data_IF_914695830112
#
_entry.id   IF_914695830112
#
_cell.length_a   1.000
_cell.length_b   1.000
_cell.length_c   1.000
_cell.angle_alpha   90.00
_cell.angle_beta   90.00
_cell.angle_gamma   90.00
#
_symmetry.space_group_name_H-M   'P 1'
#
loop_
_entity.id
_entity.type
_entity.pdbx_description
1 polymer ?
#
# COMPACT_ATOMS: atom_id res chain seq x y z
N UNK A 1 49.24 -12.52 -26.57
CA UNK A 1 48.46 -13.58 -26.22
C UNK A 1 47.18 -13.91 -26.77
N UNK A 2 46.19 -14.62 -27.83
CA UNK A 2 45.32 -15.21 -28.21
C UNK A 2 45.42 -16.10 -27.70
N UNK A 3 44.27 -16.02 -27.17
CA UNK A 3 43.46 -17.51 -26.92
C UNK A 3 41.78 -17.81 -27.63
N UNK A 4 42.54 -18.50 -28.53
CA UNK A 4 40.88 -19.18 -29.22
C UNK A 4 40.45 -20.03 -28.53
N UNK A 5 39.02 -19.93 -27.87
CA UNK A 5 38.37 -21.60 -27.51
C UNK A 5 37.72 -21.95 -28.55
N UNK A 6 37.39 -23.16 -28.75
CA UNK A 6 36.76 -23.89 -29.70
C UNK A 6 35.49 -23.91 -29.50
N UNK A 7 34.20 -23.92 -30.59
CA UNK A 7 33.21 -24.55 -30.51
C UNK A 7 32.86 -25.61 -30.58
N UNK A 8 32.56 -26.65 -29.89
CA UNK A 8 31.63 -27.82 -29.67
C UNK A 8 30.71 -27.87 -28.86
N UNK A 9 29.59 -28.74 -29.10
CA UNK A 9 28.70 -29.63 -29.94
C UNK A 9 26.94 -29.41 -30.28
N UNK A 10 26.49 -29.63 -30.84
CA UNK A 10 25.27 -29.66 -30.85
C UNK A 10 24.84 -31.22 -30.63
N UNK A 11 23.79 -31.98 -29.96
CA UNK A 11 23.29 -32.82 -29.61
C UNK A 11 21.49 -32.96 -29.79
N UNK A 12 21.38 -32.86 -31.41
CA UNK A 12 20.11 -33.85 -31.66
C UNK A 12 20.01 -34.97 -31.13
N UNK A 13 18.68 -34.74 -30.60
CA UNK A 13 17.70 -36.00 -30.04
C UNK A 13 16.01 -35.56 -30.17
N UNK A 14 15.93 -36.43 -31.57
CA UNK A 14 14.00 -36.58 -31.89
C UNK A 14 13.91 -38.26 -31.19
N UNK A 15 12.64 -38.58 -31.69
CA UNK A 15 10.97 -37.52 -32.03
C UNK A 15 10.46 -39.25 -31.05
N UNK A 16 8.70 -38.74 -31.03
CA UNK A 16 7.73 -38.97 -31.21
C UNK A 16 7.61 -40.09 -29.71
N UNK A 17 7.02 -39.43 -28.79
CA UNK A 17 5.58 -40.11 -27.88
C UNK A 17 4.36 -39.27 -28.69
N UNK A 18 3.50 -40.36 -29.35
CA UNK A 18 2.01 -40.14 -29.60
C UNK A 18 1.31 -41.20 -28.49
N UNK A 19 0.75 -40.25 -27.70
CA UNK A 19 0.41 -40.39 -26.59
C UNK A 19 -1.73 -40.20 -26.71
N UNK A 20 -1.99 -41.79 -25.97
CA UNK A 20 -3.30 -41.86 -26.74
C UNK A 20 -4.41 -40.85 -26.10
N UNK A 21 -5.20 -40.30 -26.64
CA UNK A 21 -6.46 -39.49 -25.95
C UNK A 21 -7.50 -40.30 -25.82
N UNK A 22 -7.69 -41.17 -24.30
CA UNK A 22 -9.03 -41.46 -24.01
C UNK A 22 -9.94 -40.41 -23.50
N UNK A 23 -11.06 -40.21 -24.10
CA UNK A 23 -11.76 -39.00 -23.53
C UNK A 23 -12.69 -39.77 -22.14
N UNK A 24 -11.82 -38.95 -21.16
CA UNK A 24 -12.89 -39.00 -19.99
C UNK A 24 -13.96 -38.10 -19.97
N UNK A 25 -15.29 -38.45 -19.48
CA UNK A 25 -16.23 -37.50 -19.55
C UNK A 25 -15.52 -36.86 -17.74
N UNK A 26 -15.33 -35.83 -17.33
CA UNK A 26 -14.77 -34.99 -15.83
C UNK A 26 -15.83 -33.89 -15.61
N UNK A 27 -17.09 -35.19 -15.00
CA UNK A 27 -17.72 -34.14 -14.21
C UNK A 27 -16.73 -32.91 -13.06
N UNK A 28 -17.06 -32.04 -13.45
CA UNK A 28 -16.28 -31.32 -11.89
C UNK A 28 -17.27 -30.68 -11.43
N UNK A 29 -16.98 -31.54 -10.34
CA UNK A 29 -17.38 -30.83 -9.21
C UNK A 29 -16.01 -29.68 -8.70
N UNK A 30 -16.97 -28.53 -8.74
CA UNK A 30 -16.19 -27.74 -8.48
C UNK A 30 -15.97 -27.23 -6.82
N UNK A 31 -14.56 -27.84 -6.48
CA UNK A 31 -14.45 -27.88 -4.97
C UNK A 31 -13.65 -26.67 -4.27
N UNK A 32 -14.23 -25.63 -3.70
CA UNK A 32 -13.98 -24.34 -3.46
C UNK A 32 -13.12 -24.31 -2.10
N UNK A 33 -12.71 -25.65 -1.59
CA UNK A 33 -12.48 -25.39 -0.23
C UNK A 33 -10.77 -25.20 -0.28
N UNK A 34 -9.93 -25.58 -1.41
CA UNK A 34 -8.46 -25.90 -1.32
C UNK A 34 -7.90 -24.34 -1.50
N UNK A 35 -8.40 -22.75 -1.95
CA UNK A 35 -7.84 -21.53 -1.79
C UNK A 35 -7.49 -21.72 -0.13
N UNK A 36 -8.53 -20.96 0.06
CA UNK A 36 -8.33 -20.71 1.35
C UNK A 36 -6.84 -21.27 2.61
N UNK A 37 -6.61 -22.59 2.52
CA UNK A 37 -5.64 -23.16 2.87
C UNK A 37 -4.31 -22.93 2.24
N UNK A 38 -4.29 -22.14 1.40
CA UNK A 38 -2.80 -22.07 0.72
C UNK A 38 -2.61 -20.54 0.89
N UNK A 39 -3.88 -19.51 1.05
CA UNK A 39 -3.46 -18.40 1.65
C UNK A 39 -2.86 -17.92 3.23
N UNK A 40 -3.46 -18.70 4.22
CA UNK A 40 -3.23 -18.62 5.42
C UNK A 40 -1.50 -19.93 5.66
N UNK A 41 -1.47 -20.47 4.82
CA UNK A 41 -0.26 -21.46 4.46
C UNK A 41 1.10 -20.35 3.98
N UNK A 42 0.99 -19.76 3.25
CA UNK A 42 1.57 -18.94 2.68
C UNK A 42 2.13 -17.65 3.46
N UNK A 43 0.99 -16.77 4.53
CA UNK A 43 1.21 -15.75 5.29
C UNK A 43 2.04 -16.53 6.52
N UNK A 44 1.50 -17.55 6.96
CA UNK A 44 2.36 -17.91 8.17
C UNK A 44 3.62 -18.47 8.04
N UNK A 45 3.78 -18.85 6.96
CA UNK A 45 5.27 -18.85 6.33
C UNK A 45 6.01 -17.56 6.07
N UNK A 46 5.93 -16.51 5.67
CA UNK A 46 6.16 -15.07 5.49
C UNK A 46 6.16 -14.44 6.86
N UNK A 47 5.43 -14.44 7.76
CA UNK A 47 4.95 -13.71 9.08
C UNK A 47 5.88 -14.31 9.60
N UNK A 48 6.61 -13.23 10.56
CA UNK A 48 7.37 -13.13 11.88
C UNK A 48 7.04 -13.08 13.13
N UNK A 49 6.02 -13.57 14.22
CA UNK A 49 5.05 -13.11 14.78
C UNK A 49 6.04 -13.01 16.27
N UNK A 50 5.78 -11.91 17.21
CA UNK A 50 6.82 -11.82 17.87
C UNK A 50 6.73 -13.05 19.18
N UNK A 51 7.51 -12.29 20.45
CA UNK A 51 6.95 -13.33 21.17
C UNK A 51 5.99 -13.66 21.98
N UNK A 52 4.71 -13.04 21.95
CA UNK A 52 3.64 -12.74 22.10
C UNK A 52 2.58 -13.79 20.91
N UNK A 53 3.46 -14.12 19.83
CA UNK A 53 2.54 -14.55 19.01
C UNK A 53 1.46 -13.36 17.95
N UNK A 54 2.10 -12.49 18.13
CA UNK A 54 1.43 -11.32 17.93
C UNK A 54 2.03 -10.90 16.43
N UNK A 55 1.22 -10.27 15.41
CA UNK A 55 1.41 -9.52 14.17
C UNK A 55 0.72 -8.17 14.13
N UNK A 56 1.93 -7.42 12.77
CA UNK A 56 1.14 -6.12 12.71
C UNK A 56 0.73 -5.94 11.96
N UNK A 57 0.17 -4.85 11.74
CA UNK A 57 0.04 -4.37 10.21
C UNK A 57 0.61 -4.38 9.08
N UNK A 58 1.90 -3.96 9.40
CA UNK A 58 2.78 -3.59 8.02
C UNK A 58 3.32 -4.62 7.40
N UNK A 59 3.63 -5.92 8.28
CA UNK A 59 4.49 -6.98 8.65
C UNK A 59 3.02 -7.82 7.52
N UNK A 60 1.66 -7.83 7.75
CA UNK A 60 0.40 -8.29 7.22
C UNK A 60 0.65 -8.00 5.86
N UNK A 61 0.63 -6.47 5.67
CA UNK A 61 0.68 -5.81 4.58
C UNK A 61 1.89 -6.16 3.53
N UNK A 62 2.67 -6.94 3.67
CA UNK A 62 3.79 -7.02 3.04
C UNK A 62 3.67 -8.69 3.14
N UNK A 63 3.34 -9.34 3.52
CA UNK A 63 2.75 -10.54 3.87
C UNK A 63 1.88 -10.92 2.23
N UNK A 64 0.88 -10.28 2.46
CA UNK A 64 -0.42 -10.13 1.50
C UNK A 64 0.28 -9.73 0.19
N UNK A 65 1.22 -8.78 -0.17
CA UNK A 65 1.50 -8.50 -1.50
C UNK A 65 2.20 -9.34 -1.85
N UNK A 66 3.15 -10.51 -1.02
CA UNK A 66 3.96 -11.52 -1.52
C UNK A 66 2.78 -12.61 -2.50
N UNK A 67 1.71 -12.90 -1.33
CA UNK A 67 0.63 -13.97 -1.88
C UNK A 67 -0.11 -13.37 -3.22
N UNK A 68 -0.43 -12.28 -3.11
CA UNK A 68 -1.02 -11.61 -4.50
C UNK A 68 0.09 -12.23 -5.82
N UNK A 69 1.27 -11.62 -5.10
CA UNK A 69 2.50 -12.14 -6.45
C UNK A 69 2.31 -13.13 -6.74
N UNK A 70 2.57 -14.64 -5.54
CA UNK A 70 2.12 -15.64 -5.94
C UNK A 70 1.10 -16.09 -6.79
N UNK A 71 0.38 -15.86 -6.32
CA UNK A 71 -1.52 -16.20 -7.00
C UNK A 71 -1.73 -15.80 -8.47
N UNK A 72 -1.02 -14.34 -8.70
CA UNK A 72 -1.43 -13.86 -9.97
C UNK A 72 -0.15 -13.72 -10.71
N UNK A 73 1.31 -13.90 -10.43
CA UNK A 73 2.01 -13.99 -10.78
C UNK A 73 3.15 -15.47 -10.85
N UNK A 74 2.47 -15.73 -9.84
CA UNK A 74 3.52 -17.55 -9.91
C UNK A 74 4.48 -17.43 -9.60
N UNK A 75 4.93 -18.24 -8.27
CA UNK A 75 6.28 -17.77 -7.48
C UNK A 75 7.33 -17.10 -7.32
N UNK A 76 7.89 -17.73 -8.99
CA UNK A 76 9.18 -16.47 -9.09
C UNK A 76 8.85 -15.19 -8.96
N UNK A 77 7.58 -14.58 -9.04
CA UNK A 77 7.52 -13.28 -9.03
C UNK A 77 7.55 -12.90 -7.37
N UNK A 78 6.75 -13.88 -6.72
CA UNK A 78 6.96 -13.39 -5.20
C UNK A 78 8.06 -14.08 -4.52
N UNK A 79 9.13 -14.86 -5.11
CA UNK A 79 10.20 -14.88 -4.52
C UNK A 79 11.27 -13.98 -4.88
N UNK A 80 11.16 -13.07 -6.43
CA UNK A 80 11.78 -12.12 -6.45
C UNK A 80 11.08 -11.10 -5.90
N UNK A 81 10.10 -10.46 -5.27
CA UNK A 81 9.43 -9.62 -4.48
C UNK A 81 10.40 -9.59 -2.99
N UNK A 82 10.24 -10.77 -2.62
CA UNK A 82 10.67 -11.32 -1.50
C UNK A 82 11.96 -11.07 -1.25
N UNK A 83 13.11 -11.24 -2.15
CA UNK A 83 14.38 -10.92 -2.38
C UNK A 83 14.87 -9.44 -2.15
N UNK A 84 13.82 -9.03 -3.42
CA UNK A 84 13.89 -7.22 -2.99
C UNK A 84 13.47 -6.55 -1.70
N UNK A 85 12.15 -7.15 -1.25
CA UNK A 85 12.10 -6.42 0.12
C UNK A 85 13.05 -6.86 1.44
N UNK A 86 13.65 -7.75 1.43
CA UNK A 86 14.62 -8.59 2.55
C UNK A 86 15.81 -7.18 2.24
N UNK A 87 15.88 -6.87 1.31
CA UNK A 87 17.01 -5.31 0.66
C UNK A 87 16.40 -4.33 1.42
N UNK A 88 15.69 -3.73 0.92
CA UNK A 88 15.23 -2.78 1.09
C UNK A 88 14.88 -2.79 2.74
N UNK A 89 14.41 -3.73 3.07
CA UNK A 89 14.41 -4.14 5.12
C UNK A 89 15.84 -3.62 5.43
N UNK A 90 16.88 -4.21 4.95
CA UNK A 90 18.31 -3.90 5.38
C UNK A 90 18.79 -2.49 4.82
N UNK A 91 18.30 -2.18 4.08
CA UNK A 91 18.89 -0.65 3.63
C UNK A 91 17.80 0.66 5.02
N UNK A 92 16.70 0.23 4.79
CA UNK A 92 15.53 1.21 5.51
C UNK A 92 15.34 0.63 6.92
N UNK A 93 16.50 -0.30 7.88
CA UNK A 93 17.07 -0.11 9.03
C UNK A 93 17.72 1.06 9.56
N UNK A 94 17.06 1.34 10.89
CA UNK A 94 17.62 2.51 11.25
C UNK A 94 18.54 2.20 12.57
N UNK A 95 19.32 2.89 13.17
CA UNK A 95 20.69 2.18 14.12
C UNK A 95 19.83 1.75 15.66
N UNK A 96 18.31 2.20 15.62
CA UNK A 96 17.32 1.70 16.76
C UNK A 96 16.67 0.14 16.57
N UNK A 97 16.78 -0.32 15.27
CA UNK A 97 16.87 -1.22 14.85
C UNK A 97 14.93 -1.08 14.07
N UNK A 98 14.67 0.14 14.16
CA UNK A 98 13.46 0.57 13.55
C UNK A 98 13.93 -0.13 11.76
N UNK A 99 12.66 -0.47 10.87
CA UNK A 99 12.60 -0.67 10.04
C UNK A 99 11.23 -0.56 9.64
N UNK A 100 10.96 0.38 8.55
CA UNK A 100 9.73 1.06 7.93
C UNK A 100 9.09 0.00 6.80
N UNK A 101 8.14 -1.18 7.48
CA UNK A 101 8.26 -2.01 6.81
C UNK A 101 7.17 -2.16 5.46
N UNK A 102 6.56 -1.42 5.61
CA UNK A 102 5.81 -0.42 4.74
C UNK A 102 6.51 -0.09 3.41
N UNK A 103 7.22 0.96 3.73
CA UNK A 103 8.69 1.51 2.76
C UNK A 103 9.62 0.51 2.22
N UNK A 104 9.85 -0.31 2.43
CA UNK A 104 10.71 -1.55 2.16
C UNK A 104 9.46 -2.34 0.79
N UNK A 105 8.59 -2.79 1.41
CA UNK A 105 7.37 -3.24 0.35
C UNK A 105 7.06 -2.61 -0.53
N UNK A 106 6.78 -1.25 -0.87
CA UNK A 106 6.66 -0.07 -1.30
C UNK A 106 7.62 -0.32 -2.46
N UNK A 107 9.17 -0.18 -1.96
CA UNK A 107 10.12 0.06 -2.83
C UNK A 107 10.30 -1.53 -3.74
N UNK A 108 10.04 -2.54 -2.84
CA UNK A 108 10.22 -3.77 -3.99
C UNK A 108 9.33 -3.93 -4.99
N UNK A 109 8.12 -3.43 -4.44
CA UNK A 109 7.22 -3.59 -5.61
C UNK A 109 7.07 -2.49 -6.60
N UNK A 110 7.82 -1.80 -6.80
CA UNK A 110 8.41 -0.63 -7.61
C UNK A 110 9.58 -1.11 -8.24
N UNK A 111 10.27 -2.06 -7.64
CA UNK A 111 11.54 -2.60 -8.61
C UNK A 111 10.73 -4.03 -9.31
N UNK A 112 9.75 -4.85 -8.56
CA UNK A 112 8.95 -5.63 -9.57
C UNK A 112 8.39 -4.55 -10.67
N UNK A 113 8.02 -3.69 -10.73
CA UNK A 113 7.03 -2.75 -12.13
C UNK A 113 8.71 -2.27 -13.25
N UNK A 114 9.59 -2.29 -12.57
CA UNK A 114 11.16 -1.48 -12.85
C UNK A 114 11.59 -2.49 -13.72
N UNK A 115 11.96 -3.89 -13.29
CA UNK A 115 12.60 -5.34 -13.95
C UNK A 115 11.37 -5.72 -14.93
N UNK A 116 9.93 -5.35 -15.08
CA UNK A 116 8.95 -6.08 -15.95
C UNK A 116 8.09 -7.09 -15.37
N UNK A 117 8.31 -7.23 -14.36
CA UNK A 117 7.21 -8.39 -13.88
C UNK A 117 5.96 -8.08 -13.50
N UNK A 118 5.83 -6.86 -13.21
CA UNK A 118 4.32 -6.40 -13.06
C UNK A 118 4.06 -5.30 -13.89
N UNK A 119 2.62 -4.95 -14.31
CA UNK A 119 2.80 -3.52 -14.49
C UNK A 119 2.93 -2.35 -13.28
N UNK A 120 2.65 -0.94 -13.65
CA UNK A 120 2.43 -0.16 -12.68
C UNK A 120 1.11 0.12 -11.82
N UNK A 121 0.22 -0.72 -13.18
CA UNK A 121 -1.48 -1.10 -12.57
C UNK A 121 -1.47 -1.64 -11.86
N UNK A 122 -0.94 -3.07 -11.92
CA UNK A 122 -0.92 -4.48 -11.18
C UNK A 122 -0.20 -4.15 -9.29
N UNK A 123 0.58 -3.33 -9.89
CA UNK A 123 1.46 -2.86 -8.88
C UNK A 123 0.63 -1.76 -7.88
N UNK A 124 -0.17 -0.93 -8.23
CA UNK A 124 -1.04 -0.29 -7.57
C UNK A 124 -2.52 -1.15 -7.26
N UNK A 125 -2.49 -1.69 -7.79
CA UNK A 125 -3.46 -2.61 -7.57
C UNK A 125 -3.70 -3.73 -6.36
N UNK A 126 -2.32 -4.11 -6.34
CA UNK A 126 -1.53 -5.28 -5.34
C UNK A 126 -1.77 -4.54 -3.88
N UNK A 127 -0.95 -3.64 -3.72
CA UNK A 127 -0.74 -2.89 -2.68
C UNK A 127 -2.30 -2.34 -2.47
N UNK A 128 -2.93 -1.48 -3.05
CA UNK A 128 -4.45 -1.20 -2.96
C UNK A 128 -5.31 -2.21 -1.89
N UNK A 129 -5.26 -3.35 -2.21
CA UNK A 129 -5.71 -4.52 -1.86
C UNK A 129 -4.59 -4.65 -0.82
N UNK A 130 -3.58 -5.06 -0.40
CA UNK A 130 -2.99 -5.06 0.65
C UNK A 130 -3.16 -4.39 1.55
N UNK A 131 -3.18 -2.98 1.17
CA UNK A 131 -3.44 -2.07 2.46
C UNK A 131 -4.98 -2.45 3.09
N UNK A 132 -5.64 -2.95 2.52
CA UNK A 132 -7.44 -2.75 2.88
C UNK A 132 -7.61 -4.12 3.50
N UNK A 133 -7.10 -5.29 3.12
CA UNK A 133 -6.54 -6.48 3.81
C UNK A 133 -5.76 -6.54 5.20
N UNK A 134 -5.13 -5.52 5.51
CA UNK A 134 -3.92 -6.12 6.08
C UNK A 134 -4.43 -4.75 7.77
N UNK A 135 -5.78 -3.86 7.95
CA UNK A 135 -6.18 -3.28 8.53
C UNK A 135 -6.73 -3.83 9.66
N UNK A 136 -6.19 -4.12 10.52
CA UNK A 136 -6.01 -4.63 12.28
C UNK A 136 -6.79 -3.95 13.11
N UNK A 137 -7.00 -2.66 13.28
CA UNK A 137 -7.89 -1.29 14.02
C UNK A 137 -8.94 -0.84 13.03
N UNK A 138 -9.36 -0.23 13.67
CA UNK A 138 -10.41 1.26 13.01
C UNK A 138 -9.94 2.03 12.38
N UNK A 139 -8.88 2.41 12.13
CA UNK A 139 -7.88 3.76 11.15
C UNK A 139 -7.28 3.27 10.52
N UNK A 140 -8.50 3.07 9.42
CA UNK A 140 -8.39 2.88 7.91
C UNK A 140 -7.16 3.14 7.02
N UNK A 141 -6.63 4.29 7.40
CA UNK A 141 -5.63 5.24 6.77
C UNK A 141 -3.98 5.46 6.95
N UNK A 142 -3.62 4.47 8.29
CA UNK A 142 -1.70 4.53 8.01
C UNK A 142 -2.30 2.82 8.16
N UNK A 143 -0.75 2.22 8.14
CA UNK A 143 -0.37 0.97 8.19
C UNK A 143 0.00 1.32 9.41
N UNK A 144 0.07 0.58 10.92
CA UNK A 144 0.89 0.44 12.23
C UNK A 144 1.95 -0.87 12.38
N UNK A 145 3.02 0.05 12.83
CA UNK A 145 4.12 -1.06 13.34
C UNK A 145 3.51 -1.73 14.67
N UNK A 146 4.40 -2.88 15.33
CA UNK A 146 4.37 -3.03 16.41
C UNK A 146 4.89 -2.36 17.92
N UNK A 147 5.26 -0.66 17.44
CA UNK A 147 5.83 -0.20 18.06
C UNK A 147 5.21 0.94 18.59
N UNK A 148 4.93 1.32 20.32
CA UNK A 148 4.32 2.41 21.21
C UNK A 148 4.46 2.09 22.54
N UNK A 149 4.18 3.16 22.62
CA UNK A 149 3.90 3.27 24.39
C UNK A 149 2.94 2.40 25.05
N UNK A 150 2.68 2.13 26.33
CA UNK A 150 1.60 1.88 26.77
C UNK A 150 0.06 3.26 26.48
N UNK A 151 -0.47 2.86 25.96
CA UNK A 151 -1.75 4.29 25.46
C UNK A 151 -1.70 4.62 24.03
N UNK A 152 -0.07 4.19 23.40
CA UNK A 152 -0.22 5.08 21.54
C UNK A 152 -1.20 4.34 21.02
N UNK A 153 -2.36 5.08 20.58
CA UNK A 153 -3.06 4.61 19.69
C UNK A 153 -2.98 3.99 18.09
N UNK A 154 -1.36 3.73 18.02
CA UNK A 154 -0.99 3.77 16.84
C UNK A 154 0.16 1.96 16.73
N UNK A 155 -0.49 1.21 17.58
CA UNK A 155 -0.53 0.00 18.01
C UNK A 155 -0.92 -0.71 17.58
N UNK A 156 -1.20 -1.43 16.09
CA UNK A 156 -2.25 -2.00 15.48
C UNK A 156 -1.85 -3.61 15.56
N UNK A 157 -1.92 -4.39 16.39
CA UNK A 157 -1.28 -5.70 16.81
C UNK A 157 -2.44 -6.53 17.35
N UNK A 158 -2.41 -8.03 16.03
CA UNK A 158 -3.08 -8.73 16.45
C UNK A 158 -3.01 -10.07 16.52
N UNK A 159 -3.30 -11.11 17.43
CA UNK A 159 -2.81 -12.50 17.56
C UNK A 159 -2.99 -13.23 16.26
N UNK A 160 -2.01 -13.73 15.50
CA UNK A 160 -1.74 -13.99 14.40
C UNK A 160 -2.76 -15.19 14.01
N UNK A 161 -3.51 -15.81 13.92
CA UNK A 161 -4.69 -16.43 13.86
C UNK A 161 -5.76 -15.50 13.68
N UNK A 162 -6.13 -14.50 14.56
CA UNK A 162 -6.97 -13.57 14.17
C UNK A 162 -6.44 -12.77 13.18
N UNK A 163 -5.37 -12.48 12.97
CA UNK A 163 -4.62 -11.64 11.87
C UNK A 163 -5.08 -11.99 10.19
N UNK A 164 -4.50 -13.24 10.54
CA UNK A 164 -5.08 -14.00 8.83
C UNK A 164 -5.87 -14.44 9.07
N UNK A 165 -7.34 -14.74 9.84
CA UNK A 165 -8.90 -14.70 9.46
C UNK A 165 -9.67 -13.20 8.76
N UNK A 166 -8.98 -12.65 9.63
CA UNK A 166 -9.24 -10.95 9.10
C UNK A 166 -8.75 -10.69 7.69
N UNK A 167 -7.80 -11.42 7.34
CA UNK A 167 -7.08 -11.13 6.03
C UNK A 167 -7.25 -11.64 4.92
N UNK A 168 -7.83 -13.38 5.63
CA UNK A 168 -8.70 -13.42 4.81
C UNK A 168 -10.22 -13.27 4.22
N UNK A 169 -10.96 -13.24 5.33
CA UNK A 169 -12.17 -12.44 5.25
C UNK A 169 -12.34 -11.09 3.85
N UNK A 170 -11.51 -10.08 4.50
CA UNK A 170 -11.19 -8.77 3.77
C UNK A 170 -10.54 -8.85 2.29
N UNK A 171 -10.14 -10.20 2.09
CA UNK A 171 -9.70 -10.60 0.54
C UNK A 171 -10.71 -10.88 -0.18
N UNK A 172 -11.26 -11.95 0.53
CA UNK A 172 -12.51 -12.97 0.19
C UNK A 172 -13.80 -11.53 -0.37
N UNK A 173 -13.63 -10.72 0.37
CA UNK A 173 -14.99 -9.06 0.40
C UNK A 173 -14.44 -8.83 -1.13
N UNK A 174 -12.91 -8.48 -1.04
CA UNK A 174 -12.38 -7.61 -2.02
C UNK A 174 -12.94 -7.54 -3.74
N UNK A 175 -12.61 -9.30 -3.25
CA UNK A 175 -12.66 -10.31 -4.58
C UNK A 175 -13.92 -10.54 -4.95
N UNK A 176 -14.90 -10.75 -4.17
CA UNK A 176 -16.11 -10.26 -4.11
C UNK A 176 -17.11 -9.52 -4.90
N UNK A 177 -15.77 -7.97 -4.76
CA UNK A 177 -16.27 -6.92 -4.60
C UNK A 177 -17.35 -6.32 -3.88
N UNK A 178 -17.89 -6.73 -2.56
CA UNK A 178 -18.13 -6.22 -1.63
C UNK A 178 -17.10 -5.70 -0.90
N UNK A 179 -17.72 -4.67 0.06
CA UNK A 179 -17.07 -3.49 0.75
C UNK A 179 -16.55 -4.44 1.61
N UNK A 180 -15.65 -4.33 2.11
CA UNK A 180 -15.20 -5.16 3.36
C UNK A 180 -15.71 -4.47 4.69
N UNK A 181 -16.31 -5.32 4.97
CA UNK A 181 -17.31 -5.41 6.49
C UNK A 181 -15.76 -4.95 7.34
N UNK A 182 -16.00 -3.78 8.13
CA UNK A 182 -15.24 -3.85 9.28
C UNK A 182 -15.66 -4.94 10.41
N UNK A 183 -14.45 -6.27 10.31
CA UNK A 183 -14.67 -7.18 11.01
C UNK A 183 -14.53 -7.01 12.37
N UNK A 184 -15.25 -6.12 13.05
CA UNK A 184 -14.92 -5.13 14.36
C UNK A 184 -15.19 -6.88 15.24
N UNK A 185 -14.31 -6.87 15.89
CA UNK A 185 -14.03 -8.52 16.87
C UNK A 185 -15.32 -8.27 17.41
N UNK A 186 -15.86 -9.26 17.71
CA UNK A 186 -16.87 -9.57 18.43
C UNK A 186 -16.40 -9.57 19.75
N UNK A 187 -16.02 -8.19 20.51
CA UNK A 187 -15.32 -7.91 21.42
C UNK A 187 -16.80 -8.34 22.47
N UNK A 188 -16.89 -9.22 23.30
CA UNK A 188 -18.10 -8.81 24.14
C UNK A 188 -18.37 -7.27 24.65
N UNK A 189 -19.17 -7.00 24.45
CA UNK A 189 -19.42 -5.68 25.66
C UNK A 189 -18.65 -4.81 26.05
N UNK A 190 -18.45 -3.93 25.66
CA UNK A 190 -18.14 -2.68 26.92
C UNK A 190 -18.62 -1.66 25.77
N UNK A 191 -20.13 -0.54 26.04
CA UNK A 191 -20.50 0.06 25.85
C UNK A 191 -20.00 1.77 26.11
N UNK A 192 -19.66 2.06 25.12
CA UNK A 192 -19.82 3.81 25.29
C UNK A 192 -20.02 4.65 23.76
N UNK A 193 -20.92 5.47 24.66
CA UNK A 193 -21.82 6.92 23.54
C UNK A 193 -20.84 7.98 23.16
N UNK A 194 -20.68 8.31 21.87
CA UNK A 194 -20.74 9.77 21.68
C UNK A 194 -21.03 10.12 19.97
N UNK A 195 -22.25 10.91 19.74
CA UNK A 195 -22.30 12.42 19.69
C UNK A 195 -21.83 12.96 18.40
N UNK A 196 -22.82 13.51 17.14
CA UNK A 196 -22.67 13.76 16.09
C UNK A 196 -22.55 15.51 16.23
N UNK A 197 -21.39 16.17 15.54
CA UNK A 197 -21.50 17.31 15.28
C UNK A 197 -21.08 17.47 13.58
N UNK A 198 -21.88 18.21 12.75
CA UNK A 198 -21.50 18.81 11.77
C UNK A 198 -21.19 19.88 11.33
N UNK A 199 -20.40 20.45 10.95
CA UNK A 199 -20.02 21.62 10.43
C UNK A 199 -19.67 22.00 9.06
N UNK A 200 -20.29 23.12 8.75
CA UNK A 200 -20.88 23.49 7.25
C UNK A 200 -19.39 24.41 6.39
N UNK A 201 -19.29 24.60 5.83
CA UNK A 201 -18.52 24.62 3.99
C UNK A 201 -18.09 26.22 3.98
N UNK A 202 -16.81 26.70 3.91
CA UNK A 202 -16.77 28.39 3.67
C UNK A 202 -15.89 28.33 2.02
N UNK A 203 -16.61 29.30 1.41
CA UNK A 203 -16.38 29.44 0.15
C UNK A 203 -15.09 30.47 0.13
N UNK A 204 -13.71 30.50 -0.34
CA UNK A 204 -13.81 31.09 -1.24
C UNK A 204 -12.12 31.25 -2.12
N UNK A 205 -12.49 31.28 -3.80
CA UNK A 205 -11.87 31.65 -4.71
C UNK A 205 -10.14 32.11 -4.93
N UNK A 206 -9.35 31.18 -5.20
CA UNK A 206 -8.19 32.21 -6.13
C UNK A 206 -8.03 31.04 -7.27
N UNK A 207 -7.37 31.70 -8.31
CA UNK A 207 -7.58 31.74 -9.43
C UNK A 207 -5.77 31.18 -9.79
N UNK A 208 -5.40 30.04 -9.21
CA UNK A 208 -4.49 29.12 -10.19
C UNK A 208 -4.89 28.81 -10.92
N UNK A 209 -4.82 28.28 -12.24
CA UNK A 209 -5.19 27.37 -13.37
C UNK A 209 -5.13 26.13 -12.99
N UNK A 210 -6.38 25.73 -11.96
CA UNK A 210 -6.76 24.13 -11.71
C UNK A 210 -6.36 23.13 -12.69
N UNK A 211 -5.86 22.36 -12.98
CA UNK A 211 -5.18 21.30 -12.81
C UNK A 211 -6.79 20.75 -12.38
N UNK A 212 -8.34 20.40 -13.23
CA UNK A 212 -8.99 20.29 -12.68
C UNK A 212 -9.07 19.10 -11.09
N UNK A 213 -9.18 19.26 -9.95
CA UNK A 213 -8.96 18.29 -9.08
C UNK A 213 -7.94 18.50 -8.55
N UNK A 214 -6.84 19.16 -8.19
CA UNK A 214 -5.91 19.40 -6.91
C UNK A 214 -6.90 20.32 -5.90
N UNK A 215 -6.65 20.03 -4.95
CA UNK A 215 -7.27 20.66 -3.84
C UNK A 215 -6.62 20.55 -2.43
N UNK A 216 -5.68 21.97 -2.12
CA UNK A 216 -5.31 22.31 -0.97
C UNK A 216 -6.41 22.34 0.57
N UNK A 217 -6.62 21.95 1.19
CA UNK A 217 -7.36 22.18 2.09
C UNK A 217 -6.60 22.71 3.20
N UNK A 218 -5.94 23.76 3.74
CA UNK A 218 -5.22 24.42 4.99
C UNK A 218 -6.05 23.87 6.12
N UNK A 219 -7.01 23.40 6.65
CA UNK A 219 -7.47 22.69 7.61
C UNK A 219 -8.48 21.79 7.21
N UNK A 220 -8.35 20.49 7.58
CA UNK A 220 -9.27 19.55 7.44
C UNK A 220 -10.22 19.49 8.67
N UNK A 221 -11.24 19.02 8.47
CA UNK A 221 -12.41 19.10 9.19
C UNK A 221 -12.57 18.08 10.25
N UNK A 222 -11.67 17.24 10.49
CA UNK A 222 -11.64 16.07 11.13
C UNK A 222 -10.41 16.33 11.96
N UNK A 223 -9.66 16.84 11.29
CA UNK A 223 -7.96 17.06 12.59
C UNK A 223 -7.19 18.45 12.60
N UNK A 224 -8.15 19.50 11.93
CA UNK A 224 -7.49 20.84 11.81
C UNK A 224 -6.11 21.18 11.43
N UNK A 225 -5.71 20.18 10.54
CA UNK A 225 -4.75 19.72 9.89
C UNK A 225 -4.64 19.82 8.46
N UNK A 226 -3.76 20.33 7.76
CA UNK A 226 -3.63 20.36 6.33
C UNK A 226 -3.79 19.04 5.36
N UNK A 227 -4.66 19.06 4.42
CA UNK A 227 -5.11 17.75 3.57
C UNK A 227 -4.86 18.22 2.50
N UNK A 228 -3.93 17.61 1.59
CA UNK A 228 -4.14 17.93 -0.22
C UNK A 228 -4.87 16.82 -0.84
N UNK A 229 -5.46 16.72 -1.94
CA UNK A 229 -6.15 16.08 -2.54
C UNK A 229 -6.03 16.31 -3.91
N UNK A 230 -5.11 15.10 -4.63
CA UNK A 230 -4.56 15.16 -5.60
C UNK A 230 -5.83 15.02 -6.77
N UNK A 231 -5.91 15.59 -8.05
CA UNK A 231 -6.24 15.01 -9.84
C UNK A 231 -6.99 13.76 -9.78
N UNK A 232 -7.54 13.22 -9.79
CA UNK A 232 -8.08 11.12 -9.91
C UNK A 232 -7.96 10.89 -11.28
N UNK A 233 -6.73 11.53 -12.35
CA UNK A 233 -6.06 11.42 -13.27
C UNK A 233 -4.85 11.02 -12.73
N UNK A 234 -3.93 10.93 -11.66
CA UNK A 234 -2.93 10.90 -11.00
C UNK A 234 -3.03 9.57 -9.61
N UNK A 235 -4.35 9.19 -9.36
CA UNK A 235 -4.60 8.25 -8.26
C UNK A 235 -3.77 6.82 -9.27
N UNK A 236 -3.29 6.13 -8.54
CA UNK A 236 -2.44 5.47 -8.37
C UNK A 236 -1.23 5.48 -9.27
N UNK A 237 -0.88 6.76 -9.12
CA UNK A 237 0.17 6.98 -10.15
C UNK A 237 1.40 8.07 -9.37
N UNK A 238 0.80 8.04 -8.20
CA UNK A 238 1.90 9.13 -7.03
C UNK A 238 2.48 8.47 -6.15
N UNK A 239 3.75 8.89 -5.99
CA UNK A 239 5.21 8.01 -5.10
C UNK A 239 4.73 9.15 -3.55
N UNK A 240 5.32 9.91 -3.92
CA UNK A 240 4.96 10.56 -3.19
C UNK A 240 4.84 12.12 -2.81
N UNK A 241 4.37 12.94 -1.63
CA UNK A 241 3.43 14.28 -1.83
C UNK A 241 4.45 14.97 -1.02
N UNK A 242 5.50 16.46 -1.11
CA UNK A 242 6.05 16.98 -0.24
C UNK A 242 6.14 18.14 -0.12
N UNK A 243 6.14 19.27 0.61
CA UNK A 243 6.02 20.29 1.09
C UNK A 243 7.36 20.96 1.30
N UNK A 244 8.19 21.45 -0.25
CA UNK A 244 9.10 22.82 0.15
C UNK A 244 9.04 24.15 0.46
N UNK A 245 10.18 24.76 0.86
CA UNK A 245 9.91 26.73 1.19
C UNK A 245 10.20 26.91 -0.38
N UNK A 246 10.41 28.37 0.01
CA UNK A 246 11.30 29.20 -1.35
C UNK A 246 12.77 28.91 -1.15
N UNK A 247 13.59 27.98 -0.85
CA UNK A 247 14.62 28.17 -0.78
C UNK A 247 14.56 26.21 -1.41
N UNK A 248 13.42 25.55 -1.75
CA UNK A 248 13.59 24.48 -1.97
C UNK A 248 13.90 23.28 -0.96
N UNK A 249 13.97 23.56 -0.05
CA UNK A 249 14.48 22.96 1.30
C UNK A 249 13.07 22.32 1.62
N UNK A 250 13.02 21.08 2.17
CA UNK A 250 11.97 19.83 2.66
C UNK A 250 11.62 20.21 3.64
N UNK A 251 10.35 20.70 4.18
CA UNK A 251 9.53 20.92 5.15
C UNK A 251 8.99 19.90 6.07
N UNK A 252 8.71 19.21 5.00
CA UNK A 252 7.41 17.85 5.47
C UNK A 252 6.87 16.96 4.04
N UNK A 253 6.85 16.04 4.42
CA UNK A 253 6.23 14.52 3.72
C UNK A 253 4.91 14.56 3.81
N UNK A 254 3.96 14.24 3.07
CA UNK A 254 2.79 13.74 3.12
C UNK A 254 2.67 12.50 2.98
N UNK A 255 1.82 12.23 3.99
CA UNK A 255 1.44 10.60 4.42
C UNK A 255 0.49 10.63 3.70
N UNK A 256 -0.03 9.62 2.98
CA UNK A 256 -0.79 8.88 2.53
C UNK A 256 -2.32 8.60 2.78
N UNK A 257 -3.31 9.01 2.47
CA UNK A 257 -4.58 8.61 3.86
C UNK A 257 -5.51 8.09 2.74
N UNK A 258 -5.25 7.28 1.72
CA UNK A 258 -6.35 6.31 0.70
C UNK A 258 -6.71 7.02 -0.31
N UNK A 259 -7.88 6.75 -0.90
CA UNK A 259 -8.29 7.60 -1.83
C UNK A 259 -9.70 7.48 -2.06
N UNK A 260 -10.43 8.56 -1.51
CA UNK A 260 -11.52 9.17 -1.26
C UNK A 260 -12.04 10.19 -2.31
N UNK A 261 -13.57 10.62 -1.89
CA UNK A 261 -14.07 11.74 -2.69
C UNK A 261 -13.84 12.45 -3.93
N UNK A 262 -14.29 11.02 -5.08
CA UNK A 262 -14.19 10.93 -5.80
C UNK A 262 -12.56 10.46 -7.13
N UNK A 263 -12.35 9.07 -6.48
CA UNK A 263 -11.19 8.82 -6.88
C UNK A 263 -10.14 9.44 -6.56
N UNK A 264 -9.81 10.49 -5.50
CA UNK A 264 -8.51 10.90 -5.60
C UNK A 264 -7.72 10.66 -4.02
N UNK A 265 -6.35 10.54 -4.52
CA UNK A 265 -5.69 10.20 -3.30
C UNK A 265 -5.27 11.44 -2.27
N UNK A 266 -5.16 11.31 -0.85
CA UNK A 266 -5.48 12.49 -0.09
C UNK A 266 -3.82 12.16 0.63
N UNK A 267 -3.57 13.14 0.84
CA UNK A 267 -1.83 13.03 1.70
C UNK A 267 -2.58 14.06 2.77
N UNK A 268 -2.23 13.50 4.30
CA UNK A 268 -2.19 14.26 5.34
C UNK A 268 -0.72 14.99 5.50
N UNK A 269 -0.83 15.98 6.52
CA UNK A 269 0.39 16.43 7.07
C UNK A 269 0.22 16.49 8.26
N UNK A 270 1.25 16.76 9.37
CA UNK A 270 1.42 16.92 10.63
C UNK A 270 0.91 18.06 11.17
N UNK A 271 1.29 19.57 10.69
CA UNK A 271 0.59 21.12 10.67
C UNK A 271 -0.43 21.68 9.63
N UNK A 272 -0.94 22.48 10.49
CA UNK A 272 -2.53 23.03 9.99
C UNK A 272 -1.81 23.98 8.53
N UNK A 273 -1.81 24.36 7.89
CA UNK A 273 -1.77 25.24 6.35
C UNK A 273 -1.20 26.66 6.80
N UNK A 274 -1.63 26.99 7.84
CA UNK A 274 -1.09 28.50 8.68
C UNK A 274 0.06 28.23 8.99
N UNK A 275 0.52 27.29 9.60
CA UNK A 275 1.76 26.91 10.50
C UNK A 275 2.83 27.08 9.44
N UNK A 276 2.66 26.35 8.17
CA UNK A 276 3.67 26.83 7.32
C UNK A 276 4.15 28.03 6.57
N UNK A 277 5.33 28.19 6.24
CA UNK A 277 6.09 29.27 5.30
C UNK A 277 5.35 29.74 4.22
N UNK A 278 4.72 30.88 3.92
CA UNK A 278 4.30 31.58 2.92
C UNK A 278 5.14 30.99 1.44
N UNK A 279 4.42 30.90 0.34
CA UNK A 279 5.13 30.38 -1.20
C UNK A 279 5.76 28.90 -0.87
N UNK A 280 4.77 28.32 -0.70
CA UNK A 280 5.11 26.87 0.17
C UNK A 280 5.19 26.16 -1.71
N UNK A 281 5.93 25.06 -1.87
CA UNK A 281 6.00 24.46 -3.28
C UNK A 281 5.57 23.02 -2.91
N UNK A 282 4.03 22.43 -3.09
CA UNK A 282 3.82 21.28 -3.39
C UNK A 282 3.97 20.61 -4.47
N UNK A 283 4.86 19.79 -4.35
CA UNK A 283 5.65 18.49 -4.95
C UNK A 283 5.37 17.16 -5.14
N UNK A 284 5.06 16.88 -6.07
CA UNK A 284 4.06 15.42 -6.46
C UNK A 284 5.32 15.07 -7.10
N UNK A 285 5.83 13.98 -6.21
CA UNK A 285 7.05 12.73 -6.88
C UNK A 285 5.67 11.42 -7.62
N UNK A 286 5.39 11.06 -9.14
CA UNK A 286 5.00 10.01 -9.63
C UNK A 286 5.52 9.22 -9.98
N UNK A 287 5.20 7.86 -9.76
CA UNK A 287 6.03 6.23 -9.81
C UNK A 287 6.53 6.32 -11.31
N UNK A 288 6.27 7.32 -12.48
CA UNK A 288 7.24 7.22 -13.17
C UNK A 288 8.50 7.82 -13.02
N UNK A 289 8.47 8.70 -12.25
CA UNK A 289 9.91 9.42 -12.20
C UNK A 289 9.76 11.05 -12.27
N UNK A 290 8.71 11.06 -13.25
CA UNK A 290 8.12 12.68 -13.11
C UNK A 290 7.83 13.70 -12.21
N UNK A 291 7.57 14.82 -12.03
CA UNK A 291 7.29 15.91 -10.61
C UNK A 291 6.34 16.67 -10.94
N UNK A 292 5.51 16.94 -10.36
CA UNK A 292 4.48 17.63 -10.81
C UNK A 292 4.74 18.71 -9.19
N UNK A 293 4.56 20.50 -9.54
CA UNK A 293 4.75 21.42 -8.61
C UNK A 293 3.26 21.89 -8.34
N UNK A 294 2.71 22.00 -7.40
CA UNK A 294 2.08 23.50 -7.20
C UNK A 294 2.42 24.30 -6.41
N UNK A 295 2.04 25.53 -6.77
CA UNK A 295 2.43 26.80 -6.01
C UNK A 295 1.39 27.08 -4.58
N UNK A 296 1.69 27.69 -3.45
CA UNK A 296 0.63 28.12 -2.52
C UNK A 296 1.53 29.04 -2.36
N UNK A 297 0.99 30.23 -2.53
CA UNK A 297 1.75 32.04 -2.07
C UNK A 297 0.87 32.09 -0.56
N UNK A 298 -0.20 31.41 -0.10
CA UNK A 298 -0.31 31.56 1.61
C UNK A 298 -1.03 30.27 2.02
N UNK A 299 -0.24 29.46 2.30
CA UNK A 299 -0.88 28.02 3.15
C UNK A 299 -2.15 28.61 4.29
N UNK A 300 -2.32 29.66 4.83
CA UNK A 300 -3.52 29.47 5.36
C UNK A 300 -4.95 29.56 4.49
N UNK A 301 -4.97 29.66 2.91
CA UNK A 301 -6.02 29.77 2.12
C UNK A 301 -6.34 28.13 1.66
N UNK A 302 -7.42 28.43 1.15
CA UNK A 302 -7.67 26.97 0.41
C UNK A 302 -7.19 27.56 -1.27
N UNK A 303 -6.79 26.08 -2.02
CA UNK A 303 -6.77 26.58 -3.28
C UNK A 303 -7.02 25.27 -4.00
N UNK A 304 -8.00 25.13 -5.31
CA UNK A 304 -8.95 24.20 -6.04
C UNK A 304 -7.80 24.48 -7.42
#
# INVERSE_FOLDING_TARGET
MTLSVESKAVQQLGPLFRNTLAAADTTTETTSETTDSNFESTLRALLSPDSSNQVNEEELFAGIIQERLDSTKGTGAAEDFAFQFAQHKDELARPDGLTSVEKAANRALKDMVTAGHITSEEATEIRTTAFQAAQLDSNTSALYDGRGGPGDPTIAMAELETALQRASAAMAALESGAAPEAVVPTSEETSATTTDSTSELGDTTSVLSSEEGFLFKPESESEGKLVILLPPVLTGKIDSVVLRDENGDVLEEGRSAGVANGNREHFRFNRAGQDYPANLTVEVQLSSGDTKTYQIEDPSQRYE
#
